data_IF_428965338012
#
_entry.id   IF_428965338012
#
_cell.length_a   1.000
_cell.length_b   1.000
_cell.length_c   1.000
_cell.angle_alpha   90.00
_cell.angle_beta   90.00
_cell.angle_gamma   90.00
#
_symmetry.space_group_name_H-M   'P 1'
#
loop_
_entity.id
_entity.type
_entity.pdbx_description
1 polymer ?
#
# COMPACT_ATOMS: atom_id res chain seq x y z
N UNK A 1 37.53 -11.53 42.63
CA UNK A 1 37.83 -10.78 41.34
C UNK A 1 36.49 -11.22 40.68
N UNK A 2 35.46 -10.91 40.29
CA UNK A 2 34.14 -10.63 39.33
C UNK A 2 34.59 -10.18 38.71
N UNK A 3 34.86 -10.20 37.38
CA UNK A 3 34.59 -10.31 35.38
C UNK A 3 33.70 -10.90 35.11
N UNK A 4 33.12 -11.73 35.06
CA UNK A 4 32.54 -12.86 34.41
C UNK A 4 30.66 -12.21 34.52
N UNK A 5 30.10 -11.79 34.95
CA UNK A 5 28.91 -10.84 35.00
C UNK A 5 28.30 -10.34 33.86
N UNK A 6 29.51 -9.14 33.55
CA UNK A 6 29.59 -8.13 32.42
C UNK A 6 29.37 -8.45 31.46
N UNK A 7 30.05 -9.73 30.79
CA UNK A 7 30.30 -10.11 29.47
C UNK A 7 29.25 -10.97 29.14
N UNK A 8 28.36 -11.83 30.15
CA UNK A 8 27.60 -12.29 29.72
C UNK A 8 25.95 -11.52 29.62
N UNK A 9 25.91 -10.82 30.51
CA UNK A 9 24.63 -9.76 30.07
C UNK A 9 25.00 -8.94 29.12
N UNK A 10 26.17 -8.34 28.28
CA UNK A 10 26.08 -8.02 27.19
C UNK A 10 25.91 -8.66 25.72
N UNK A 11 26.25 -10.21 25.84
CA UNK A 11 25.59 -11.05 24.85
C UNK A 11 24.27 -11.21 24.63
N UNK A 12 23.83 -11.15 25.81
CA UNK A 12 22.56 -11.50 26.13
C UNK A 12 21.07 -10.10 25.56
N UNK A 13 22.21 -8.88 25.65
CA UNK A 13 21.20 -7.84 25.67
C UNK A 13 21.91 -7.76 24.01
N UNK A 14 22.57 -7.97 23.71
CA UNK A 14 23.38 -8.00 22.00
C UNK A 14 22.00 -9.04 21.16
N UNK A 15 22.06 -9.85 21.42
CA UNK A 15 20.94 -11.32 20.95
C UNK A 15 19.53 -11.00 21.43
N UNK A 16 19.12 -10.07 21.99
CA UNK A 16 17.68 -9.84 22.49
C UNK A 16 17.67 -8.67 21.31
N UNK A 17 18.31 -7.92 21.25
CA UNK A 17 18.17 -6.64 20.47
C UNK A 17 18.42 -7.46 18.76
N UNK A 18 19.17 -7.87 18.61
CA UNK A 18 19.43 -8.91 17.22
C UNK A 18 17.79 -9.79 17.24
N UNK A 19 17.74 -10.44 17.97
CA UNK A 19 16.03 -11.00 17.74
C UNK A 19 15.15 -10.11 17.38
N UNK A 20 14.99 -8.77 18.16
CA UNK A 20 13.52 -7.83 17.93
C UNK A 20 14.14 -7.16 16.43
N UNK A 21 15.41 -6.81 15.89
CA UNK A 21 15.11 -6.29 14.80
C UNK A 21 15.06 -7.20 13.50
N UNK A 22 14.86 -8.59 13.75
CA UNK A 22 15.12 -9.92 12.65
C UNK A 22 13.95 -9.73 13.01
N UNK A 23 12.82 -10.00 14.13
CA UNK A 23 11.72 -10.30 14.35
C UNK A 23 10.68 -9.50 13.99
N UNK A 24 10.75 -7.93 13.86
CA UNK A 24 9.74 -6.40 12.88
C UNK A 24 9.31 -7.40 11.91
N UNK A 25 8.00 -7.01 11.91
CA UNK A 25 6.80 -6.72 10.92
C UNK A 25 7.65 -6.11 9.75
N UNK A 26 7.86 -6.67 9.04
CA UNK A 26 8.32 -6.29 7.57
C UNK A 26 7.17 -6.43 6.16
N UNK A 27 6.74 -5.03 5.90
CA UNK A 27 5.76 -5.07 4.78
C UNK A 27 6.29 -4.97 3.54
N UNK A 28 5.97 -5.43 2.42
CA UNK A 28 6.28 -4.98 1.06
C UNK A 28 4.92 -4.46 0.19
N UNK A 29 4.90 -3.22 -0.03
CA UNK A 29 3.67 -2.95 -0.70
C UNK A 29 4.26 -2.60 -1.85
N UNK A 30 2.73 -3.11 -2.94
CA UNK A 30 3.04 -2.63 -4.40
C UNK A 30 1.15 -2.18 -4.42
N UNK A 31 1.27 -1.00 -5.81
CA UNK A 31 0.01 -0.58 -5.96
C UNK A 31 -0.14 -0.55 -7.62
N UNK A 32 -1.41 -0.85 -8.32
CA UNK A 32 -1.23 -0.66 -9.40
C UNK A 32 -2.79 -0.26 -9.82
N UNK A 33 -2.94 0.75 -11.18
CA UNK A 33 -4.31 0.95 -11.71
C UNK A 33 -4.85 -0.31 -11.97
N UNK A 34 -5.87 -0.19 -11.07
CA UNK A 34 -7.02 -1.11 -11.96
C UNK A 34 -9.09 -0.44 -11.92
N UNK A 35 -9.10 -1.24 -12.97
CA UNK A 35 -10.89 -0.96 -13.28
C UNK A 35 -11.68 -2.27 -12.83
N UNK A 36 -13.04 -2.08 -12.23
CA UNK A 36 -13.44 -3.11 -11.74
C UNK A 36 -14.93 -3.72 -12.84
N UNK A 37 -14.81 -4.95 -13.53
CA UNK A 37 -15.11 -5.29 -14.36
C UNK A 37 -16.17 -6.25 -13.77
N UNK A 38 -17.50 -6.60 -14.79
CA UNK A 38 -18.79 -7.66 -14.02
C UNK A 38 -17.89 -9.02 -14.19
N UNK A 39 -17.79 -9.83 -13.38
CA UNK A 39 -17.59 -11.37 -13.39
C UNK A 39 -18.47 -12.70 -13.55
N UNK A 40 -18.03 -13.39 -13.85
CA UNK A 40 -20.09 -14.73 -13.50
C UNK A 40 -19.92 -14.32 -12.06
N UNK A 41 -21.34 -15.14 -12.53
CA UNK A 41 -21.82 -15.19 -10.91
C UNK A 41 -22.19 -13.76 -9.90
N UNK A 42 -22.75 -12.99 -10.83
CA UNK A 42 -22.62 -11.87 -10.01
C UNK A 42 -21.18 -11.24 -9.32
N UNK A 43 -19.97 -11.58 -9.50
CA UNK A 43 -18.45 -11.27 -8.66
C UNK A 43 -18.20 -9.82 -9.75
N UNK A 44 -17.61 -9.11 -8.71
CA UNK A 44 -16.88 -8.27 -9.16
C UNK A 44 -15.17 -8.45 -9.43
N UNK A 45 -14.85 -8.38 -10.90
CA UNK A 45 -13.11 -8.28 -11.10
C UNK A 45 -12.66 -7.18 -11.17
N UNK A 46 -11.24 -7.48 -10.53
CA UNK A 46 -10.18 -6.03 -10.84
C UNK A 46 -9.55 -6.79 -12.12
N UNK A 47 -9.40 -5.89 -13.24
CA UNK A 47 -9.05 -5.83 -14.47
C UNK A 47 -8.14 -4.36 -14.84
N UNK A 48 -7.15 -4.91 -15.51
CA UNK A 48 -6.15 -3.94 -15.65
C UNK A 48 -7.13 -2.93 -16.77
N UNK A 49 -5.97 -1.68 -16.85
CA UNK A 49 -6.76 -0.29 -17.60
C UNK A 49 -6.89 -1.01 -19.09
N UNK A 50 -6.05 -1.28 -19.62
CA UNK A 50 -5.24 -1.96 -21.15
C UNK A 50 -6.63 -2.74 -21.56
N UNK A 51 -7.54 -3.50 -20.88
CA UNK A 51 -8.08 -4.68 -20.92
C UNK A 51 -9.13 -4.36 -21.61
N UNK A 52 -9.46 -4.78 -22.87
CA UNK A 52 -10.95 -4.09 -23.38
C UNK A 52 -12.56 -5.19 -22.94
N UNK A 53 -12.76 -4.82 -22.36
CA UNK A 53 -13.80 -6.28 -21.35
C UNK A 53 -14.92 -5.27 -21.10
N UNK A 54 -15.97 -6.35 -22.49
CA UNK A 54 -17.25 -5.32 -22.31
C UNK A 54 -17.60 -5.54 -20.71
N UNK A 55 -18.63 -4.06 -20.33
CA UNK A 55 -19.48 -4.09 -18.87
C UNK A 55 -18.38 -3.68 -18.10
N UNK A 56 -16.79 -3.39 -18.26
CA UNK A 56 -16.26 -2.86 -17.50
C UNK A 56 -16.25 -1.52 -16.96
N UNK A 57 -15.97 -1.06 -15.52
CA UNK A 57 -16.37 0.45 -15.45
C UNK A 57 -15.13 1.34 -16.02
N UNK A 58 -15.62 2.56 -16.40
CA UNK A 58 -15.35 3.61 -16.61
C UNK A 58 -14.09 4.20 -15.52
N UNK A 59 -14.52 3.57 -14.33
CA UNK A 59 -14.17 4.39 -12.80
C UNK A 59 -12.89 3.52 -13.11
N UNK A 60 -11.82 4.60 -12.29
CA UNK A 60 -10.20 3.95 -12.09
C UNK A 60 -9.73 3.78 -10.59
N UNK A 61 -9.46 3.07 -10.56
CA UNK A 61 -9.14 2.48 -8.66
C UNK A 61 -7.56 1.95 -8.74
N UNK A 62 -7.20 2.67 -7.51
CA UNK A 62 -5.18 2.43 -7.21
C UNK A 62 -6.04 0.73 -6.55
N UNK A 63 -5.62 -0.42 -6.59
CA UNK A 63 -5.14 -1.63 -5.88
C UNK A 63 -3.94 -1.29 -5.09
N UNK A 64 -3.87 -1.35 -3.57
CA UNK A 64 -2.67 -1.26 -2.87
C UNK A 64 -3.02 -2.82 -2.30
N UNK A 65 -1.84 -3.33 -2.44
CA UNK A 65 -1.56 -4.53 -1.70
C UNK A 65 -0.93 -4.80 -0.87
N UNK A 66 -0.56 -5.54 0.71
CA UNK A 66 0.19 -5.53 1.54
C UNK A 66 0.75 -6.34 2.01
N UNK A 67 1.80 -7.03 2.03
CA UNK A 67 2.38 -8.67 1.93
C UNK A 67 3.33 -8.50 3.33
N UNK A 68 2.70 -9.36 4.45
CA UNK A 68 3.53 -8.86 6.17
C UNK A 68 4.70 -10.24 5.37
N UNK A 69 6.30 -9.84 4.95
CA UNK A 69 6.91 -10.56 5.02
C UNK A 69 7.91 -10.55 6.31
N UNK A 70 7.45 -10.12 7.39
CA UNK A 70 7.93 -10.37 8.37
C UNK A 70 7.73 -11.35 9.52
N UNK A 71 8.06 -11.62 10.63
CA UNK A 71 7.48 -12.87 11.54
C UNK A 71 6.48 -12.08 12.31
N UNK A 72 6.69 -10.84 12.54
CA UNK A 72 5.71 -10.71 13.44
C UNK A 72 4.30 -10.21 12.95
N UNK A 73 3.46 -10.69 13.14
CA UNK A 73 1.85 -10.18 12.67
C UNK A 73 1.78 -8.57 12.49
N UNK A 74 1.18 -7.94 11.81
CA UNK A 74 1.26 -6.46 11.56
C UNK A 74 -0.61 -6.20 11.43
N UNK A 75 -0.87 -4.98 12.32
CA UNK A 75 -2.42 -4.71 12.08
C UNK A 75 -2.08 -3.65 10.85
N UNK A 76 -2.96 -4.00 10.08
CA UNK A 76 -3.10 -2.44 9.05
C UNK A 76 -3.96 -1.78 9.38
N UNK A 77 -3.84 -0.23 9.78
CA UNK A 77 -4.74 0.38 10.52
C UNK A 77 -5.22 0.89 9.46
N UNK A 78 -4.87 1.42 8.32
CA UNK A 78 -4.82 2.74 7.41
C UNK A 78 -3.99 2.97 6.45
N UNK A 79 -4.52 3.54 5.53
CA UNK A 79 -3.88 3.85 3.96
C UNK A 79 -4.40 5.41 3.97
N UNK A 80 -2.94 5.84 3.43
CA UNK A 80 -3.48 7.47 2.98
C UNK A 80 -1.71 7.85 2.12
N UNK A 81 -1.92 9.49 2.39
CA UNK A 81 -0.42 9.97 1.26
C UNK A 81 -0.85 11.26 1.60
N UNK A 82 0.73 11.31 0.85
CA UNK A 82 1.15 13.17 0.98
C UNK A 82 1.46 13.44 -0.92
N UNK A 83 0.57 14.89 -0.52
CA UNK A 83 0.88 15.51 -2.15
C UNK A 83 2.17 16.45 -1.94
N UNK A 84 2.55 16.79 -3.55
CA UNK A 84 3.73 17.54 -4.14
C UNK A 84 3.51 19.11 -3.72
N UNK A 85 1.78 19.36 -4.15
CA UNK A 85 1.05 20.50 -3.63
C UNK A 85 0.26 20.12 -2.96
N UNK A 86 -0.39 20.66 -1.93
CA UNK A 86 -1.34 21.05 -0.81
C UNK A 86 -2.94 21.21 -1.70
N UNK A 87 -3.33 20.67 -1.44
CA UNK A 87 -5.53 20.63 -1.93
C UNK A 87 -6.17 21.32 -0.83
N UNK A 88 -6.62 21.74 -0.77
CA UNK A 88 -7.41 22.70 -0.01
C UNK A 88 -6.58 22.98 1.56
N UNK A 89 -5.74 23.35 1.52
CA UNK A 89 -4.81 23.46 2.89
C UNK A 89 -4.15 22.58 2.82
N UNK A 90 -4.77 20.89 2.69
CA UNK A 90 -4.07 19.57 3.28
C UNK A 90 -2.52 19.07 2.73
N UNK A 91 -1.21 19.23 3.42
CA UNK A 91 -0.59 18.43 2.85
C UNK A 91 -0.58 17.01 2.66
N UNK A 92 -1.86 16.19 3.35
CA UNK A 92 -1.98 14.89 2.66
C UNK A 92 -3.40 14.51 2.82
N UNK A 93 -3.68 13.38 3.05
CA UNK A 93 -4.89 12.30 2.65
C UNK A 93 -4.90 11.32 3.22
N UNK A 94 -5.99 10.75 3.72
CA UNK A 94 -6.78 9.93 4.19
C UNK A 94 -7.59 8.75 3.21
N UNK A 95 -7.21 7.56 2.99
CA UNK A 95 -8.16 7.01 2.31
C UNK A 95 -9.05 6.33 3.13
N UNK A 96 -10.42 6.39 3.05
CA UNK A 96 -11.44 5.10 4.19
C UNK A 96 -11.67 3.72 3.01
N UNK A 97 -11.54 2.80 3.43
CA UNK A 97 -11.44 1.67 3.25
C UNK A 97 -12.28 0.47 3.81
N UNK A 98 -13.25 0.25 4.13
CA UNK A 98 -14.61 -1.12 4.59
C UNK A 98 -13.44 -2.39 5.17
N UNK A 99 -12.45 -2.78 4.39
CA UNK A 99 -11.55 -4.06 4.66
C UNK A 99 -10.61 -3.58 6.12
N UNK A 100 -10.44 -2.00 6.42
CA UNK A 100 -9.25 -2.15 7.43
C UNK A 100 -10.22 -1.35 9.09
N UNK A 101 -9.63 -1.79 9.89
CA UNK A 101 -8.16 -2.65 10.33
C UNK A 101 -8.15 -3.69 9.87
N UNK A 102 -6.91 -4.38 9.49
CA UNK A 102 -6.62 -5.81 9.21
C UNK A 102 -5.52 -6.42 10.06
N UNK A 103 -5.55 -7.79 10.91
CA UNK A 103 -4.20 -7.93 11.27
C UNK A 103 -3.92 -9.26 9.75
N UNK A 104 -2.73 -8.65 9.60
CA UNK A 104 -1.32 -9.67 8.46
C UNK A 104 -0.59 -11.00 9.33
N UNK A 105 -0.82 -11.88 9.36
CA UNK A 105 -0.09 -12.44 9.95
C UNK A 105 1.13 -12.75 8.83
N UNK A 106 2.19 -13.84 9.15
CA UNK A 106 3.27 -14.09 8.18
C UNK A 106 3.05 -14.47 7.03
N UNK A 107 3.53 -13.89 5.68
CA UNK A 107 3.02 -14.04 4.56
C UNK A 107 2.07 -13.94 4.23
N UNK A 108 1.13 -13.38 4.99
CA UNK A 108 -0.35 -13.08 4.78
C UNK A 108 -0.55 -11.48 3.63
N UNK A 109 -1.21 -11.68 2.77
CA UNK A 109 -1.53 -10.62 1.92
C UNK A 109 -2.42 -9.94 2.30
N UNK A 110 -2.62 -8.56 2.20
CA UNK A 110 -4.20 -8.34 2.03
C UNK A 110 -4.50 -7.00 0.90
N UNK A 111 -5.61 -6.51 0.20
CA UNK A 111 -5.68 -5.96 -0.57
C UNK A 111 -6.81 -4.78 -0.83
N UNK A 112 -6.19 -3.66 -0.52
CA UNK A 112 -7.26 -2.78 -0.31
C UNK A 112 -7.69 -1.48 -1.62
N UNK A 113 -8.89 -1.10 -2.25
CA UNK A 113 -9.22 -0.69 -3.02
C UNK A 113 -9.21 1.05 -2.77
N UNK A 114 -8.98 1.71 -3.18
CA UNK A 114 -8.52 3.22 -3.13
C UNK A 114 -9.64 3.59 -4.56
N UNK A 115 -9.87 4.62 -4.59
CA UNK A 115 -10.38 5.91 -5.58
C UNK A 115 -9.75 6.69 -6.41
N UNK A 116 -9.59 6.20 -7.41
CA UNK A 116 -8.11 7.23 -8.68
C UNK A 116 -9.31 8.79 -8.60
N UNK A 117 -8.31 9.45 -7.82
CA UNK A 117 -8.55 10.91 -7.91
C UNK A 117 -8.04 11.36 -8.98
N UNK A 118 -8.41 13.11 -9.41
CA UNK A 118 -7.87 14.26 -9.98
C UNK A 118 -6.23 13.89 -9.63
N UNK A 119 -6.11 13.99 -8.29
CA UNK A 119 -4.83 14.27 -7.67
C UNK A 119 -3.33 13.28 -7.81
N UNK A 120 -3.91 11.87 -8.62
CA UNK A 120 -3.56 10.97 -9.23
C UNK A 120 -3.02 11.44 -10.56
N UNK A 121 -4.15 11.74 -11.51
CA UNK A 121 -4.21 11.67 -12.19
C UNK A 121 -2.93 13.53 -12.94
N UNK A 122 -3.08 13.98 -12.26
CA UNK A 122 -2.18 14.94 -12.54
C UNK A 122 -0.85 14.81 -11.79
N UNK A 123 -0.08 13.89 -11.74
CA UNK A 123 0.80 13.61 -10.94
C UNK A 123 0.72 14.35 -9.02
N UNK A 124 0.12 15.09 -9.13
CA UNK A 124 0.43 15.46 -7.46
C UNK A 124 0.57 14.85 -6.31
N UNK A 125 -0.08 13.35 -6.20
CA UNK A 125 0.65 11.97 -4.89
C UNK A 125 2.02 12.26 -4.91
N UNK A 126 2.62 12.34 -4.14
CA UNK A 126 3.96 12.72 -3.69
C UNK A 126 4.61 11.19 -2.77
N UNK A 127 3.71 10.49 -2.45
CA UNK A 127 4.00 9.32 -1.68
C UNK A 127 2.35 8.56 -0.89
N UNK A 128 2.25 7.49 -1.27
CA UNK A 128 1.38 6.79 -1.23
C UNK A 128 1.79 5.85 0.15
N UNK A 129 1.21 5.52 1.44
CA UNK A 129 1.52 4.77 2.56
C UNK A 129 0.68 4.06 3.05
N UNK A 130 0.85 3.48 3.86
CA UNK A 130 -0.02 2.68 4.96
C UNK A 130 0.66 2.76 6.04
N UNK A 131 -0.01 2.73 7.40
CA UNK A 131 0.67 2.22 8.79
C UNK A 131 -0.19 1.21 9.78
N UNK A 132 0.56 1.14 11.02
CA UNK A 132 0.17 0.25 11.41
C UNK A 132 -0.14 1.05 13.19
N UNK A 133 -0.97 0.55 14.11
CA UNK A 133 -1.44 1.16 15.23
C UNK A 133 -0.30 1.32 15.97
N UNK A 134 1.01 0.55 15.81
CA UNK A 134 2.09 0.65 17.14
C UNK A 134 3.03 2.10 15.90
N UNK A 135 2.97 2.81 15.26
CA UNK A 135 3.52 3.76 14.38
C UNK A 135 4.53 3.27 13.88
N UNK A 136 4.25 1.95 12.68
CA UNK A 136 5.34 1.11 11.81
C UNK A 136 4.26 2.30 10.74
N UNK A 137 5.45 2.63 9.58
CA UNK A 137 4.91 3.55 8.40
C UNK A 137 5.90 3.16 6.89
N UNK A 138 5.17 2.25 5.88
CA UNK A 138 5.25 1.62 4.78
C UNK A 138 5.07 2.19 3.88
N UNK A 139 5.56 2.49 2.69
CA UNK A 139 5.42 3.33 1.52
C UNK A 139 5.66 2.37 0.35
N UNK A 140 4.64 2.78 -0.31
CA UNK A 140 4.68 2.63 -1.98
C UNK A 140 5.21 2.80 -2.38
N UNK A 141 6.13 1.84 -3.26
CA UNK A 141 7.84 2.25 -4.32
C UNK A 141 7.01 3.19 -5.02
N UNK A 142 8.00 4.35 -5.28
CA UNK A 142 8.14 5.58 -6.50
C UNK A 142 7.68 5.28 -7.77
N UNK A 143 8.60 4.36 -7.90
CA UNK A 143 7.89 3.32 -9.70
C UNK A 143 6.42 2.80 -10.06
N UNK A 144 6.19 2.46 -8.73
CA UNK A 144 4.57 2.29 -9.16
C UNK A 144 3.47 3.79 -8.73
N UNK A 145 3.81 4.22 -8.29
CA UNK A 145 3.02 5.49 -8.54
C UNK A 145 2.88 6.35 -9.84
N UNK A 146 4.11 5.95 -10.23
CA UNK A 146 4.71 6.79 -11.77
C UNK A 146 3.88 6.03 -13.03
N UNK A 147 3.94 4.75 -12.73
CA UNK A 147 3.11 3.83 -13.31
C UNK A 147 1.79 4.02 -13.21
N UNK A 148 1.08 4.17 -12.55
CA UNK A 148 -0.09 4.67 -12.11
C UNK A 148 -0.57 5.28 -12.93
N UNK A 149 0.14 6.30 -12.73
CA UNK A 149 -0.19 7.60 -13.69
C UNK A 149 0.03 7.74 -14.85
N UNK A 150 1.04 7.32 -15.49
CA UNK A 150 1.01 6.77 -16.81
C UNK A 150 0.32 6.23 -17.20
N UNK A 151 -0.20 4.75 -16.82
CA UNK A 151 -1.38 3.75 -17.28
C UNK A 151 -2.90 5.07 -17.31
N UNK A 152 -3.00 5.52 -16.30
CA UNK A 152 -4.02 6.42 -16.47
C UNK A 152 -4.13 7.52 -17.49
N UNK A 153 -3.11 8.15 -17.84
CA UNK A 153 -3.02 9.01 -18.99
C UNK A 153 -3.23 8.16 -20.22
N UNK A 154 -2.54 7.20 -20.36
CA UNK A 154 -2.69 6.24 -21.34
C UNK A 154 -4.17 5.73 -21.61
N UNK A 155 -4.97 5.73 -20.42
CA UNK A 155 -6.39 5.05 -20.58
C UNK A 155 -6.93 6.38 -20.77
N UNK A 156 -7.18 7.59 -20.39
CA UNK A 156 -7.84 8.47 -20.74
C UNK A 156 -7.61 8.93 -22.27
N UNK A 157 -6.58 8.85 -22.88
CA UNK A 157 -6.02 9.28 -24.46
C UNK A 157 -6.98 8.70 -25.00
N UNK A 158 -7.18 7.09 -24.55
CA UNK A 158 -7.79 6.15 -25.56
C UNK A 158 -9.49 6.55 -25.91
N UNK A 159 -9.79 7.11 -24.19
CA UNK A 159 -11.22 7.29 -24.26
C UNK A 159 -11.88 8.86 -24.53
N UNK A 160 -11.15 9.36 -24.40
CA UNK A 160 -11.03 10.79 -24.79
C UNK A 160 -11.34 11.04 -26.84
N UNK A 161 -11.04 10.30 -27.51
CA UNK A 161 -10.36 10.22 -28.79
C UNK A 161 -11.55 9.85 -29.73
N UNK A 162 -12.34 9.27 -28.94
CA UNK A 162 -13.56 8.67 -29.90
C UNK A 162 -15.23 9.75 -29.72
#
# INVERSE_FOLDING_TARGET
MPCGGAILSSITAGWTLYRDLRDRAKVKLSADLRRIAPGGEGKLLSVRPDLNIEGASRDLYIVVTAVNVGRRPMRWEGLGGYYFRPVDGKKGFRVFTQGLPKLLGEMEAHTELAEFTEQFANGNVRRLHIWDGAGGEWSVPRRDIKKIVTDAQKFQARHDGV
#
